data_IF_589296566550
#
_entry.id   IF_589296566550
#
_cell.length_a   1.000
_cell.length_b   1.000
_cell.length_c   1.000
_cell.angle_alpha   90.00
_cell.angle_beta   90.00
_cell.angle_gamma   90.00
#
_symmetry.space_group_name_H-M   'P 1'
#
loop_
_entity.id
_entity.type
_entity.pdbx_description
1 polymer ?
#
# COMPACT_ATOMS: atom_id res chain seq x y z
N UNK A 1 22.05 -14.42 8.86
CA UNK A 1 21.75 -12.94 8.78
C UNK A 1 20.89 -12.83 7.52
N UNK A 2 19.58 -11.64 8.06
CA UNK A 2 19.31 -10.97 6.46
C UNK A 2 19.66 -9.73 6.09
N UNK A 3 19.61 -9.53 5.12
CA UNK A 3 20.11 -8.00 4.40
C UNK A 3 19.27 -7.41 4.47
N UNK A 4 20.14 -5.89 4.56
CA UNK A 4 19.21 -4.31 4.37
C UNK A 4 18.16 -4.91 3.43
N UNK A 5 18.67 -5.23 1.69
CA UNK A 5 17.39 -5.26 0.98
C UNK A 5 16.82 -6.03 1.43
N UNK A 6 16.42 -7.64 1.90
CA UNK A 6 15.78 -8.29 1.73
C UNK A 6 14.73 -7.58 2.93
N UNK A 7 15.25 -6.99 4.13
CA UNK A 7 14.63 -6.55 5.02
C UNK A 7 13.57 -5.33 4.93
N UNK A 8 13.97 -4.42 3.49
CA UNK A 8 13.34 -3.59 2.89
C UNK A 8 12.10 -3.44 2.41
N UNK A 9 12.66 -4.85 1.13
CA UNK A 9 11.65 -5.85 0.40
C UNK A 9 10.90 -6.20 1.53
N UNK A 10 10.92 -6.62 1.97
CA UNK A 10 9.58 -7.02 3.35
C UNK A 10 8.59 -6.34 3.95
N UNK A 11 9.28 -5.26 4.47
CA UNK A 11 8.44 -4.22 4.44
C UNK A 11 7.62 -3.28 3.58
N UNK A 12 8.37 -3.48 2.31
CA UNK A 12 7.40 -2.49 1.51
C UNK A 12 6.39 -3.29 0.52
N UNK A 13 6.81 -4.95 0.70
CA UNK A 13 5.86 -5.72 -0.24
C UNK A 13 4.72 -5.96 0.95
N UNK A 14 4.55 -5.79 1.98
CA UNK A 14 3.75 -6.04 3.42
C UNK A 14 2.84 -5.00 3.35
N UNK A 15 3.44 -3.76 2.54
CA UNK A 15 2.65 -2.45 1.94
C UNK A 15 1.84 -2.20 1.11
N UNK A 16 0.80 -2.67 0.73
CA UNK A 16 0.08 -2.00 -0.84
C UNK A 16 0.65 -0.20 -0.98
N UNK A 17 0.07 0.22 -0.17
CA UNK A 17 0.03 1.75 -0.51
C UNK A 17 1.91 1.94 -1.29
N UNK A 18 3.28 1.18 -0.23
CA UNK A 18 4.22 1.63 -0.74
C UNK A 18 4.28 0.91 -1.42
N UNK A 19 4.05 -0.38 -2.43
CA UNK A 19 4.68 -1.18 -3.47
C UNK A 19 3.98 -0.19 -4.66
N UNK A 20 2.61 0.01 -4.64
CA UNK A 20 2.49 0.79 -5.46
C UNK A 20 2.54 1.98 -5.99
N UNK A 21 2.60 3.22 -5.24
CA UNK A 21 3.59 4.37 -4.45
C UNK A 21 4.57 4.25 -5.27
N UNK A 22 5.40 3.24 -4.93
CA UNK A 22 7.18 3.15 -5.43
C UNK A 22 6.54 2.56 -7.19
N UNK A 23 5.92 1.95 -7.31
CA UNK A 23 5.85 1.93 -8.61
C UNK A 23 5.20 2.77 -9.72
N UNK A 24 4.58 3.51 -9.13
CA UNK A 24 3.92 5.34 -9.66
C UNK A 24 4.90 6.24 -9.24
N UNK A 25 6.32 5.92 -8.63
CA UNK A 25 7.48 7.31 -8.52
C UNK A 25 6.64 7.97 -7.50
N UNK A 26 5.76 7.87 -6.68
CA UNK A 26 4.69 8.96 -5.77
C UNK A 26 5.67 8.87 -4.50
N UNK A 27 6.80 8.52 -4.50
CA UNK A 27 7.09 8.14 -3.15
C UNK A 27 8.64 8.51 -2.89
N UNK A 28 8.80 9.48 -1.90
CA UNK A 28 10.25 9.98 -1.60
C UNK A 28 10.71 9.01 -1.03
N UNK A 29 11.96 8.57 -1.76
CA UNK A 29 12.68 7.49 -1.14
C UNK A 29 13.92 8.02 -0.15
N UNK A 30 14.33 9.04 -0.18
CA UNK A 30 15.13 9.26 0.91
C UNK A 30 14.29 9.71 2.38
N UNK A 31 13.20 10.32 2.18
CA UNK A 31 12.68 10.64 3.09
C UNK A 31 11.75 8.99 3.34
N UNK A 32 11.50 7.99 2.82
CA UNK A 32 11.16 6.96 3.68
C UNK A 32 12.05 6.23 4.31
N UNK A 33 13.55 6.32 3.42
CA UNK A 33 14.84 5.65 4.35
C UNK A 33 15.29 6.40 5.63
N UNK A 34 14.57 7.44 5.36
CA UNK A 34 14.74 8.38 7.09
C UNK A 34 13.64 7.82 8.23
N UNK A 35 12.81 7.10 7.59
CA UNK A 35 11.60 6.76 8.24
C UNK A 35 11.93 5.53 9.13
N UNK A 36 12.28 4.56 8.20
CA UNK A 36 12.41 2.92 8.07
C UNK A 36 13.17 2.66 8.84
N UNK A 37 15.05 3.82 8.88
CA UNK A 37 16.06 3.56 9.20
C UNK A 37 15.85 2.75 10.88
N UNK A 38 15.55 3.51 11.72
CA UNK A 38 14.96 3.28 13.05
C UNK A 38 15.11 1.63 13.35
N UNK A 39 13.32 1.52 12.80
CA UNK A 39 12.86 -0.36 12.56
C UNK A 39 13.69 -0.88 12.26
N UNK A 40 14.73 -0.75 11.08
CA UNK A 40 15.67 -1.78 10.24
C UNK A 40 16.99 -1.75 11.66
N UNK A 41 17.13 -1.17 11.87
CA UNK A 41 18.09 -0.83 13.13
C UNK A 41 17.96 -1.56 14.48
N UNK A 42 16.83 -1.64 14.94
CA UNK A 42 15.98 -2.28 15.47
C UNK A 42 15.95 -3.95 15.13
N UNK A 43 15.31 -3.79 14.05
CA UNK A 43 15.23 -5.70 13.71
C UNK A 43 16.20 -6.64 13.38
N UNK A 44 17.12 -5.55 12.81
CA UNK A 44 18.62 -6.25 12.47
C UNK A 44 19.39 -6.41 13.53
N UNK A 45 19.41 -5.89 15.00
CA UNK A 45 20.04 -5.20 15.64
C UNK A 45 21.51 -5.41 15.32
N UNK A 46 21.88 -4.36 14.30
CA UNK A 46 23.03 -3.64 14.00
C UNK A 46 22.56 -2.01 13.46
N UNK A 47 23.78 -1.55 13.67
CA UNK A 47 23.32 0.03 12.99
C UNK A 47 22.91 0.07 11.24
N UNK A 48 22.58 0.59 10.75
CA UNK A 48 21.99 0.68 9.17
C UNK A 48 22.35 2.22 8.87
N UNK A 49 23.32 2.03 7.82
CA UNK A 49 23.16 3.49 7.27
C UNK A 49 21.98 3.97 6.43
N UNK A 50 21.67 5.16 6.57
CA UNK A 50 20.99 5.37 5.29
C UNK A 50 20.89 5.34 4.68
N UNK A 51 22.27 5.50 3.52
CA UNK A 51 22.73 5.61 2.47
C UNK A 51 22.06 4.32 1.75
N UNK A 52 22.62 2.74 2.60
CA UNK A 52 22.43 1.38 2.22
C UNK A 52 20.63 1.34 2.16
N UNK A 53 19.79 1.69 3.01
CA UNK A 53 18.92 1.97 2.94
C UNK A 53 18.21 2.68 1.50
N UNK A 54 18.12 3.95 1.26
CA UNK A 54 18.27 4.75 -0.63
C UNK A 54 18.66 3.63 -1.40
N UNK A 55 19.58 3.18 -1.26
CA UNK A 55 20.08 2.15 -2.41
C UNK A 55 19.46 0.36 -2.50
N UNK A 56 18.92 0.01 -1.25
CA UNK A 56 17.93 -0.86 -1.10
C UNK A 56 16.77 -0.28 -1.66
N UNK A 57 15.82 1.13 -1.34
CA UNK A 57 14.50 1.21 -1.58
C UNK A 57 14.58 1.32 -3.34
N UNK A 58 15.36 2.28 -3.95
CA UNK A 58 16.08 2.57 -5.21
C UNK A 58 15.97 0.96 -6.45
N UNK A 59 16.59 0.37 -5.77
CA UNK A 59 16.96 -1.03 -6.42
C UNK A 59 15.57 -1.97 -6.69
N UNK A 60 15.05 -1.62 -5.06
CA UNK A 60 13.49 -2.27 -5.06
C UNK A 60 12.63 -1.37 -6.49
N UNK A 61 12.63 -0.69 -6.51
CA UNK A 61 11.79 0.56 -7.21
C UNK A 61 12.08 -0.33 -8.43
N UNK A 62 13.03 0.19 -9.00
CA UNK A 62 13.27 -0.34 -10.28
C UNK A 62 13.26 -1.80 -11.02
N UNK A 63 13.11 -2.82 -9.82
CA UNK A 63 12.31 -4.29 -9.71
C UNK A 63 11.27 -4.35 -10.27
N UNK A 64 10.09 -3.35 -9.04
CA UNK A 64 8.73 -3.17 -9.15
C UNK A 64 7.78 -2.52 -10.36
N UNK A 65 9.17 -1.59 -10.69
CA UNK A 65 8.57 -0.98 -12.17
C UNK A 65 9.11 -2.20 -12.98
N UNK A 66 9.91 -3.11 -13.61
CA UNK A 66 10.10 -3.74 -14.42
C UNK A 66 9.06 -4.89 -14.71
N UNK A 67 8.28 -5.11 -13.10
CA UNK A 67 6.98 -6.23 -12.66
C UNK A 67 6.08 -5.52 -13.78
N UNK A 68 5.76 -4.62 -13.29
CA UNK A 68 4.31 -3.81 -13.62
C UNK A 68 4.57 -3.83 -15.00
N UNK A 69 5.32 -3.40 -15.96
CA UNK A 69 5.54 -3.23 -17.18
C UNK A 69 5.39 -4.49 -17.96
N UNK A 70 6.11 -5.80 -17.29
CA UNK A 70 5.33 -6.99 -17.90
C UNK A 70 3.69 -7.26 -17.93
N UNK A 71 2.85 -7.02 -16.57
CA UNK A 71 1.86 -7.64 -16.14
C UNK A 71 1.06 -6.33 -17.10
N UNK A 72 1.44 -5.20 -17.20
CA UNK A 72 0.31 -4.37 -17.74
C UNK A 72 0.59 -4.60 -19.64
N UNK A 73 1.01 -5.41 -20.25
CA UNK A 73 1.08 -5.74 -21.35
C UNK A 73 0.40 -7.03 -21.75
N UNK A 74 0.21 -7.61 -20.98
CA UNK A 74 -0.31 -9.06 -20.36
C UNK A 74 -1.74 -8.77 -20.27
N UNK A 75 -2.28 -7.86 -19.76
CA UNK A 75 -3.78 -7.54 -19.38
C UNK A 75 -4.66 -7.15 -19.92
N UNK A 76 -5.11 -7.71 -21.10
CA UNK A 76 -7.00 -6.99 -21.51
C UNK A 76 -8.13 -7.48 -21.18
N UNK A 77 -8.05 -7.15 -19.71
CA UNK A 77 -9.73 -7.75 -19.31
C UNK A 77 -9.84 -7.24 -18.11
N UNK A 78 -10.64 -6.66 -17.60
CA UNK A 78 -11.60 -6.41 -16.64
C UNK A 78 -11.25 -5.99 -15.33
N UNK A 79 -11.24 -4.98 -15.51
CA UNK A 79 -11.34 -3.84 -13.62
C UNK A 79 -12.87 -4.28 -13.25
N UNK A 80 -13.31 -5.21 -13.04
CA UNK A 80 -14.59 -5.35 -11.96
C UNK A 80 -14.13 -4.92 -10.91
N UNK A 81 -13.96 -3.61 -10.39
CA UNK A 81 -13.92 -3.12 -8.83
C UNK A 81 -15.25 -3.40 -8.49
N UNK A 82 -15.77 -4.34 -7.53
CA UNK A 82 -16.88 -4.84 -6.66
C UNK A 82 -16.26 -4.71 -5.58
N UNK A 83 -16.63 -3.85 -5.33
CA UNK A 83 -16.33 -2.73 -4.14
C UNK A 83 -17.61 -3.46 -3.57
N UNK A 84 -17.59 -4.58 -2.46
CA UNK A 84 -19.27 -5.40 -1.55
C UNK A 84 -19.31 -4.20 -0.71
N UNK A 85 -20.45 -2.78 -1.56
CA UNK A 85 -20.89 -1.97 -0.85
C UNK A 85 -21.92 -2.71 0.44
N UNK A 86 -21.83 -3.15 1.76
CA UNK A 86 -22.84 -3.73 2.47
C UNK A 86 -24.17 -2.40 3.08
N UNK A 87 -25.08 -2.17 1.57
CA UNK A 87 -26.06 -1.77 1.42
C UNK A 87 -26.79 -2.24 2.17
N UNK A 88 -27.32 -2.02 3.32
CA UNK A 88 -28.59 -2.45 3.86
C UNK A 88 -29.71 -1.79 3.45
N UNK A 89 -30.42 -2.25 2.68
CA UNK A 89 -31.91 -1.37 2.37
C UNK A 89 -32.92 -1.92 3.31
N UNK A 90 -33.32 -0.70 3.96
CA UNK A 90 -34.76 -1.07 4.85
C UNK A 90 -35.67 -0.17 4.27
N UNK A 91 -36.73 -1.03 3.84
CA UNK A 91 -38.16 -0.67 3.28
C UNK A 91 -39.03 -0.80 4.43
N UNK A 92 -39.86 0.46 4.62
CA UNK A 92 -40.43 0.81 5.46
C UNK A 92 -41.92 0.42 5.18
N UNK A 93 -42.89 -0.04 5.23
CA UNK A 93 -44.06 -0.09 4.80
C UNK A 93 -44.82 1.55 4.97
N UNK A 94 -45.27 2.54 4.45
CA UNK A 94 -45.99 3.38 4.70
C UNK A 94 -47.39 3.26 5.18
N UNK A 95 -47.35 3.82 6.74
CA UNK A 95 -49.04 3.66 6.89
C UNK A 95 -48.98 4.70 6.81
N UNK A 96 -50.23 5.12 6.61
CA UNK A 96 -51.62 5.99 6.76
C UNK A 96 -51.63 6.62 7.55
N UNK A 97 -50.63 7.15 8.64
CA UNK A 97 -51.05 7.70 9.90
C UNK A 97 -49.95 8.51 9.97
N UNK A 98 -50.35 9.38 8.98
CA UNK A 98 -49.35 10.99 8.97
C UNK A 98 -49.30 12.08 9.79
N UNK A 99 -48.12 12.03 10.94
CA UNK A 99 -48.16 13.13 11.57
C UNK A 99 -49.15 13.21 13.19
N UNK A 100 -49.06 12.68 13.69
CA UNK A 100 -48.99 13.50 15.07
C UNK A 100 -48.05 13.51 16.42
N UNK A 101 -47.64 14.52 16.68
CA UNK A 101 -46.60 14.33 17.82
C UNK A 101 -45.24 14.18 17.87
N UNK A 102 -44.50 15.57 16.97
CA UNK A 102 -43.56 16.00 17.65
C UNK A 102 -43.44 17.58 18.13
N UNK A 103 -44.16 17.78 19.00
CA UNK A 103 -43.92 18.73 19.59
C UNK A 103 -42.63 19.04 20.71
#
# INVERSE_FOLDING_TARGET
>A
MSSIAARVEQVVIESAFLTEGMVRGLINLSELARQLQPQLEKDMWKPVGQAAVVMALTRLAVKLQQRDHVETTLLPQMAELTTRSELTEFTFRSSATSRECQG
#
